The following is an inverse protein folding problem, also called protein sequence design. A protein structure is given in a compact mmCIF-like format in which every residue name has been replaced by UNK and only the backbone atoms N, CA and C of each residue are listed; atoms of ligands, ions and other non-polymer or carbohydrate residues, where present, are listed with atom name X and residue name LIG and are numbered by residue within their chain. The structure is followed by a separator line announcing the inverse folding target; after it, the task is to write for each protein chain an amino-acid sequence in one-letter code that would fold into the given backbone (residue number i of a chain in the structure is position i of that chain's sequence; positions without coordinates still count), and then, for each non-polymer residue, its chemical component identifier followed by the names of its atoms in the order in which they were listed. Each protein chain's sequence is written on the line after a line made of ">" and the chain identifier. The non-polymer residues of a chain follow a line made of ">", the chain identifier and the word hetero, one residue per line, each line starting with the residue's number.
data_IF_927994954935
#
_entry.id   IF_927994954935
#
_cell.length_a   1.000
_cell.length_b   1.000
_cell.length_c   1.000
_cell.angle_alpha   90.00
_cell.angle_beta   90.00
_cell.angle_gamma   90.00
#
_symmetry.space_group_name_H-M   'P 1'
#
loop_
_entity.id
_entity.type
_entity.pdbx_description
1 polymer ?
#
# COMPACT_ATOMS: atom_id res chain seq x y z
N UNK A 1 93.47 -27.26 17.22
CA UNK A 1 93.99 -26.00 16.50
C UNK A 1 92.63 -25.32 15.68
N UNK A 2 92.71 -23.76 16.23
CA UNK A 2 92.60 -22.63 15.83
C UNK A 2 91.45 -22.51 14.31
N UNK A 3 90.65 -21.99 13.97
CA UNK A 3 90.35 -20.26 14.40
C UNK A 3 89.07 -20.14 13.84
N UNK A 4 88.35 -19.33 14.66
CA UNK A 4 87.66 -18.63 14.57
C UNK A 4 87.03 -17.11 13.71
N UNK A 5 85.62 -17.02 13.57
CA UNK A 5 84.87 -15.95 13.72
C UNK A 5 85.72 -15.17 12.49
N UNK A 6 84.07 -14.08 11.87
CA UNK A 6 83.24 -13.56 12.37
C UNK A 6 82.03 -13.68 11.51
N UNK A 7 80.69 -13.32 12.53
CA UNK A 7 79.66 -12.33 11.75
C UNK A 7 79.43 -11.45 11.19
N UNK A 8 78.54 -11.45 10.02
CA UNK A 8 78.14 -9.82 9.90
C UNK A 8 76.36 -10.49 9.69
N UNK A 9 76.03 -9.16 10.26
CA UNK A 9 73.90 -8.79 10.83
C UNK A 9 74.08 -7.68 9.70
N UNK A 10 72.68 -8.28 9.01
CA UNK A 10 72.16 -8.31 8.06
C UNK A 10 70.99 -7.34 8.51
N UNK A 11 70.39 -5.86 9.23
CA UNK A 11 69.34 -5.17 9.17
C UNK A 11 67.63 -6.17 8.96
N UNK A 12 67.64 -6.65 9.57
CA UNK A 12 65.57 -6.67 9.51
C UNK A 12 64.60 -5.41 9.61
N UNK A 13 64.17 -5.41 8.95
CA UNK A 13 63.01 -4.48 8.84
C UNK A 13 61.89 -4.64 9.71
N UNK A 14 61.32 -3.80 10.63
CA UNK A 14 60.39 -4.26 11.45
C UNK A 14 59.07 -4.81 10.94
N UNK A 15 58.90 -5.44 11.50
CA UNK A 15 57.43 -6.31 10.95
C UNK A 15 56.59 -5.63 11.61
N UNK A 16 56.69 -4.69 12.58
CA UNK A 16 55.45 -3.38 12.69
C UNK A 16 54.54 -3.20 12.01
N UNK A 17 55.52 -2.98 10.32
CA UNK A 17 54.67 -2.38 9.29
C UNK A 17 53.42 -3.32 8.44
N UNK A 18 54.32 -4.36 8.89
CA UNK A 18 52.94 -5.60 7.89
C UNK A 18 51.46 -5.42 8.71
N UNK A 19 51.82 -5.60 10.08
CA UNK A 19 50.38 -5.79 10.83
C UNK A 19 49.26 -4.30 10.62
N UNK A 20 50.11 -2.99 10.76
CA UNK A 20 49.67 -1.67 10.16
C UNK A 20 48.72 -1.74 8.49
N UNK A 21 49.33 -2.14 7.94
CA UNK A 21 48.44 -2.39 6.49
C UNK A 21 47.39 -3.49 6.66
N UNK A 22 47.99 -4.10 7.14
CA UNK A 22 46.29 -5.36 7.28
C UNK A 22 45.23 -5.09 8.32
N UNK A 23 45.66 -4.30 9.41
CA UNK A 23 44.29 -3.89 10.30
C UNK A 23 43.69 -2.49 9.14
N UNK A 24 44.34 -1.80 8.47
CA UNK A 24 44.26 -0.76 7.60
C UNK A 24 43.23 -1.49 6.43
N UNK A 25 43.24 -2.84 6.01
CA UNK A 25 42.95 -3.83 5.11
C UNK A 25 41.49 -4.48 5.73
N UNK A 26 41.38 -4.73 6.79
CA UNK A 26 40.13 -5.17 7.88
C UNK A 26 39.07 -3.99 8.35
N UNK A 27 39.76 -3.04 7.79
CA UNK A 27 38.85 -1.82 8.54
C UNK A 27 37.74 -1.04 7.40
N UNK A 28 38.61 -1.17 6.25
CA UNK A 28 37.72 -1.62 5.24
C UNK A 28 36.87 -2.25 3.93
N UNK A 29 36.81 -3.72 4.75
CA UNK A 29 35.98 -4.73 4.81
C UNK A 29 34.61 -5.10 5.49
N UNK A 30 34.50 -4.08 6.11
CA UNK A 30 33.16 -3.73 6.89
C UNK A 30 32.55 -3.14 6.02
N UNK A 31 31.81 -3.22 4.82
CA UNK A 31 30.78 -3.13 4.40
C UNK A 31 29.64 -3.80 4.86
N UNK A 32 29.25 -3.24 5.95
CA UNK A 32 27.88 -3.58 6.97
C UNK A 32 27.00 -2.57 5.35
N UNK A 33 26.26 -3.50 4.76
CA UNK A 33 25.32 -2.69 3.79
C UNK A 33 24.24 -1.77 4.60
N UNK A 34 24.82 -0.18 4.51
CA UNK A 34 24.11 0.89 4.63
C UNK A 34 23.06 0.40 4.07
N UNK A 35 21.97 -0.07 4.42
CA UNK A 35 20.68 0.29 3.90
C UNK A 35 20.65 1.81 3.92
N UNK A 36 20.74 2.62 2.46
CA UNK A 36 20.71 3.69 2.33
C UNK A 36 18.87 3.77 2.60
N UNK A 37 18.77 4.46 3.72
CA UNK A 37 17.62 5.08 3.42
C UNK A 37 16.85 6.00 2.48
N UNK A 38 15.92 5.77 1.49
CA UNK A 38 16.11 6.25 0.63
C UNK A 38 15.48 7.22 1.01
N UNK A 39 15.98 8.67 0.55
CA UNK A 39 15.70 9.73 1.05
C UNK A 39 14.53 10.42 -0.05
N UNK A 40 13.29 9.67 1.13
CA UNK A 40 12.16 10.20 -0.28
C UNK A 40 12.07 11.41 -0.03
N UNK A 41 11.40 12.39 -1.11
CA UNK A 41 11.16 13.69 -1.18
C UNK A 41 10.15 14.06 -0.53
N UNK A 42 10.68 15.26 0.51
CA UNK A 42 9.48 15.83 1.54
C UNK A 42 8.68 17.02 0.77
N UNK A 43 7.46 16.73 0.92
CA UNK A 43 6.53 17.84 0.26
C UNK A 43 6.62 18.89 0.98
N UNK A 44 6.03 20.30 -0.06
CA UNK A 44 6.77 21.18 0.61
C UNK A 44 5.52 22.24 -0.16
N UNK A 45 5.31 23.12 0.88
CA UNK A 45 4.59 24.06 0.99
C UNK A 45 3.51 24.27 2.38
N UNK A 46 2.41 24.84 2.53
CA UNK A 46 1.32 25.36 3.75
C UNK A 46 0.70 23.86 3.77
N UNK A 47 0.02 23.76 5.10
CA UNK A 47 -1.00 22.86 5.20
C UNK A 47 -2.08 22.61 4.49
N UNK A 48 -2.72 21.58 4.23
CA UNK A 48 -3.64 21.03 3.03
C UNK A 48 -4.78 21.54 3.29
N UNK A 49 -5.83 22.73 2.99
CA UNK A 49 -7.11 22.77 3.36
C UNK A 49 -8.02 23.09 2.50
N UNK A 50 -9.21 24.00 2.81
CA UNK A 50 -10.27 23.93 1.77
C UNK A 50 -9.39 25.24 0.82
N UNK A 51 -9.04 24.90 -0.28
CA UNK A 51 -8.20 25.55 -1.40
C UNK A 51 -9.07 26.02 -2.80
N UNK A 52 -8.53 26.74 -3.46
CA UNK A 52 -9.04 26.95 -4.84
C UNK A 52 -8.42 26.13 -5.72
N UNK A 53 -8.43 25.16 -7.01
CA UNK A 53 -7.99 24.73 -7.72
C UNK A 53 -6.18 26.09 -8.07
N UNK A 54 -6.73 26.90 -8.25
CA UNK A 54 -5.25 28.07 -8.63
C UNK A 54 -4.53 27.58 -7.42
N UNK A 55 -4.67 27.53 -6.63
CA UNK A 55 -3.98 27.87 -5.04
C UNK A 55 -3.18 26.06 -5.27
N UNK A 56 -4.01 25.37 -5.10
CA UNK A 56 -3.76 23.87 -5.54
C UNK A 56 -2.12 23.58 -6.37
N UNK A 57 -2.91 23.96 -7.50
CA UNK A 57 -1.75 24.07 -8.38
C UNK A 57 -0.67 24.51 -8.38
N UNK A 58 -0.33 25.86 -8.04
CA UNK A 58 0.95 26.52 -7.63
C UNK A 58 1.72 25.71 -6.48
N UNK A 59 1.01 24.62 -5.69
CA UNK A 59 1.88 23.89 -4.73
C UNK A 59 1.43 22.65 -5.32
N UNK A 60 0.76 21.95 -6.28
CA UNK A 60 1.44 20.87 -6.73
C UNK A 60 3.17 20.36 -7.74
N UNK A 61 3.51 19.56 -6.79
CA UNK A 61 4.70 19.28 -7.48
C UNK A 61 4.86 17.58 -7.78
N UNK A 62 5.58 17.25 -8.49
CA UNK A 62 5.71 15.65 -9.22
C UNK A 62 6.46 15.22 -7.88
N UNK A 63 7.25 16.01 -6.92
CA UNK A 63 7.82 15.15 -5.41
C UNK A 63 7.26 15.10 -4.25
N UNK A 64 5.84 15.94 -4.05
CA UNK A 64 4.96 15.54 -3.50
C UNK A 64 4.70 13.99 -3.02
N UNK A 65 4.79 13.43 -4.44
CA UNK A 65 4.27 11.69 -4.82
C UNK A 65 5.26 11.03 -5.07
N UNK A 66 6.59 11.44 -4.14
CA UNK A 66 7.64 10.49 -4.54
C UNK A 66 8.01 10.60 -5.62
N UNK A 67 7.97 11.25 -6.54
CA UNK A 67 8.03 11.60 -7.97
C UNK A 67 9.13 12.49 -8.38
N UNK A 68 9.95 12.20 -9.67
CA UNK A 68 11.23 12.93 -9.80
C UNK A 68 10.90 13.69 -11.03
N UNK A 69 9.75 13.57 -11.91
CA UNK A 69 8.77 14.10 -12.82
C UNK A 69 7.32 13.31 -12.89
N UNK A 70 6.69 14.54 -13.31
CA UNK A 70 5.30 13.95 -14.17
C UNK A 70 5.47 13.05 -15.12
N UNK A 71 6.16 12.72 -15.69
CA UNK A 71 6.82 11.71 -16.95
C UNK A 71 6.25 10.48 -16.25
N UNK A 72 7.03 9.91 -14.88
CA UNK A 72 6.98 8.94 -14.23
C UNK A 72 5.41 8.32 -14.23
N UNK A 73 4.43 9.39 -14.07
CA UNK A 73 3.03 8.57 -14.35
C UNK A 73 2.64 8.16 -15.44
N UNK A 74 3.11 8.18 -16.60
CA UNK A 74 3.01 7.28 -17.78
C UNK A 74 2.40 6.01 -17.75
N UNK A 75 3.23 5.17 -17.10
CA UNK A 75 2.76 3.68 -16.85
C UNK A 75 1.61 3.85 -16.42
N UNK A 76 0.98 4.70 -15.07
CA UNK A 76 -0.20 4.66 -14.57
C UNK A 76 -1.91 5.14 -15.48
N UNK A 77 -1.01 6.09 -15.81
CA UNK A 77 -1.82 6.51 -16.95
C UNK A 77 -2.17 5.46 -18.24
N UNK A 78 -1.31 4.75 -18.71
CA UNK A 78 -1.33 3.62 -19.43
C UNK A 78 -2.36 2.83 -19.48
N UNK A 79 -2.19 2.29 -17.72
CA UNK A 79 -3.01 1.26 -16.92
C UNK A 79 -4.48 1.78 -17.05
N UNK A 80 -4.64 2.98 -16.98
CA UNK A 80 -6.07 3.56 -16.18
C UNK A 80 -6.52 3.65 -17.90
N UNK A 81 -5.90 3.99 -19.19
CA UNK A 81 -6.62 3.69 -20.25
C UNK A 81 -6.87 2.59 -21.12
N UNK A 82 -6.31 1.78 -20.63
CA UNK A 82 -6.51 -0.43 -21.18
C UNK A 82 -7.59 -0.19 -20.45
N UNK A 83 -8.20 -0.04 -19.23
CA UNK A 83 -9.56 0.20 -18.45
C UNK A 83 -10.55 0.70 -19.34
N UNK A 84 -10.68 1.82 -19.41
CA UNK A 84 -11.04 2.76 -19.65
C UNK A 84 -11.52 2.22 -21.37
N UNK A 85 -10.40 2.25 -22.04
CA UNK A 85 -11.10 1.49 -23.41
C UNK A 85 -11.79 -0.16 -23.43
N UNK A 86 -11.74 -0.78 -22.66
CA UNK A 86 -12.17 -1.88 -22.28
C UNK A 86 -13.58 -1.23 -22.18
N UNK A 87 -14.03 -0.12 -22.53
CA UNK A 87 -16.09 -0.04 -22.12
C UNK A 87 -16.21 1.04 -23.53
N UNK A 88 -17.53 0.78 -23.82
CA UNK A 88 -18.38 1.80 -24.72
C UNK A 88 -17.80 2.96 -24.35
N UNK A 89 -16.98 3.67 -25.14
CA UNK A 89 -16.98 5.14 -25.24
C UNK A 89 -18.31 6.18 -25.03
N UNK A 90 -19.42 5.73 -25.58
CA UNK A 90 -20.82 6.40 -25.45
C UNK A 90 -20.96 5.89 -23.84
N UNK A 91 -21.12 5.04 -22.82
CA UNK A 91 -21.67 4.72 -22.14
C UNK A 91 -21.79 5.21 -20.78
N UNK A 92 -22.63 5.81 -20.19
CA UNK A 92 -22.34 6.74 -18.80
C UNK A 92 -21.64 5.73 -17.66
N UNK A 93 -20.45 6.25 -17.70
CA UNK A 93 -19.45 6.06 -16.51
C UNK A 93 -19.75 6.41 -15.27
N UNK A 94 -20.21 7.08 -15.16
CA UNK A 94 -21.46 8.02 -13.74
C UNK A 94 -22.65 9.46 -14.31
N UNK A 95 -23.61 9.30 -13.61
CA UNK A 95 -24.27 10.28 -13.43
C UNK A 95 -25.15 10.17 -12.23
N UNK A 96 -24.45 11.43 -11.56
CA UNK A 96 -24.87 12.00 -10.20
C UNK A 96 -25.44 13.74 -9.97
N UNK A 97 -25.88 14.30 -9.52
CA UNK A 97 -25.55 16.46 -9.42
C UNK A 97 -24.26 16.66 -9.52
N UNK A 98 -23.98 17.15 -10.41
CA UNK A 98 -22.74 17.81 -10.92
C UNK A 98 -21.80 17.21 -11.34
N UNK A 99 -22.28 16.20 -11.62
CA UNK A 99 -20.86 15.38 -12.44
C UNK A 99 -22.10 14.08 -13.18
N UNK A 100 -21.62 14.52 -14.54
CA UNK A 100 -22.38 13.29 -15.67
C UNK A 100 -20.89 13.33 -17.04
N UNK A 101 -20.95 12.16 -16.45
CA UNK A 101 -19.51 12.16 -17.35
C UNK A 101 -19.58 10.22 -18.09
N UNK A 102 -19.19 9.92 -19.42
CA UNK A 102 -19.17 8.67 -20.08
C UNK A 102 -18.16 7.94 -20.01
N UNK A 103 -17.65 7.01 -20.42
CA UNK A 103 -16.52 6.43 -20.75
C UNK A 103 -15.52 7.25 -21.84
N UNK A 104 -15.54 7.47 -22.58
CA UNK A 104 -14.76 8.61 -23.75
C UNK A 104 -14.62 9.82 -23.05
N UNK A 105 -15.47 10.71 -22.17
CA UNK A 105 -14.76 11.85 -21.25
C UNK A 105 -13.59 11.46 -20.53
N UNK A 106 -13.39 10.01 -19.75
CA UNK A 106 -12.73 9.86 -18.80
C UNK A 106 -11.54 9.18 -19.71
N UNK A 107 -11.66 8.61 -21.25
CA UNK A 107 -10.83 8.29 -22.20
C UNK A 107 -9.61 9.86 -22.73
N UNK A 108 -10.43 10.28 -23.11
CA UNK A 108 -10.54 11.88 -23.60
C UNK A 108 -9.18 12.83 -22.31
N UNK A 109 -9.80 12.60 -21.39
CA UNK A 109 -9.11 12.98 -20.29
C UNK A 109 -7.66 12.50 -19.73
N UNK A 110 -7.58 11.04 -19.87
CA UNK A 110 -6.19 10.40 -19.54
C UNK A 110 -5.75 10.70 -20.44
N UNK A 111 -6.01 10.69 -22.41
CA UNK A 111 -4.87 10.81 -23.46
C UNK A 111 -4.61 12.26 -23.34
N UNK A 112 -5.03 13.06 -22.58
CA UNK A 112 -4.62 14.44 -22.81
C UNK A 112 -3.65 15.01 -21.57
N UNK A 113 -4.02 14.42 -20.60
CA UNK A 113 -3.02 13.92 -19.63
C UNK A 113 -1.33 13.77 -19.98
N UNK A 114 -1.72 12.26 -20.64
CA UNK A 114 -0.54 11.70 -21.50
C UNK A 114 -0.14 12.46 -22.45
N UNK A 115 -0.32 12.98 -23.33
CA UNK A 115 -0.34 14.19 -24.00
C UNK A 115 0.59 15.31 -22.98
N UNK A 116 0.16 16.02 -21.85
CA UNK A 116 0.75 17.08 -21.56
C UNK A 116 1.99 16.48 -20.06
N UNK A 117 2.08 15.35 -20.10
CA UNK A 117 3.01 14.87 -19.17
C UNK A 117 4.70 15.69 -19.37
N UNK A 118 5.02 15.57 -20.27
CA UNK A 118 6.31 16.09 -20.91
C UNK A 118 6.74 17.95 -20.35
N UNK A 119 5.56 18.05 -20.46
CA UNK A 119 5.47 19.30 -20.13
C UNK A 119 4.94 20.12 -19.20
N UNK A 120 4.51 18.95 -17.92
CA UNK A 120 3.95 19.55 -16.68
C UNK A 120 4.93 19.95 -15.96
N UNK A 121 6.21 19.63 -16.05
CA UNK A 121 7.40 20.14 -14.64
C UNK A 121 7.78 21.17 -14.84
N UNK A 122 7.65 21.73 -16.08
CA UNK A 122 7.87 23.19 -16.86
C UNK A 122 6.89 24.43 -16.61
N UNK A 123 5.31 23.62 -17.33
CA UNK A 123 4.06 24.41 -17.06
C UNK A 123 2.90 23.88 -16.44
N UNK A 124 3.20 23.78 -15.18
CA UNK A 124 2.27 23.27 -14.02
C UNK A 124 0.47 23.71 -14.60
N UNK A 125 0.32 25.16 -14.61
CA UNK A 125 -0.50 25.83 -15.01
C UNK A 125 -1.56 24.93 -16.24
N UNK A 126 -0.98 24.31 -17.27
CA UNK A 126 -1.88 23.21 -18.18
C UNK A 126 -2.55 22.33 -17.40
N UNK A 127 -2.39 21.79 -16.34
CA UNK A 127 -3.42 21.66 -15.36
C UNK A 127 -5.02 22.53 -15.40
N UNK A 128 -4.89 23.70 -15.38
CA UNK A 128 -5.90 24.61 -15.11
C UNK A 128 -6.28 24.69 -16.29
N UNK A 129 -5.29 25.54 -17.50
CA UNK A 129 -5.57 25.43 -18.46
C UNK A 129 -6.27 24.05 -19.19
N UNK A 130 -6.34 23.17 -19.37
CA UNK A 130 -6.20 21.60 -20.24
C UNK A 130 -7.60 21.06 -19.43
N UNK A 131 -8.01 21.21 -17.99
CA UNK A 131 -9.20 20.16 -17.58
C UNK A 131 -9.93 21.32 -16.69
N UNK A 132 -11.22 20.96 -16.74
CA UNK A 132 -12.20 21.60 -15.82
C UNK A 132 -11.54 20.87 -14.52
N UNK A 133 -11.75 21.29 -13.27
CA UNK A 133 -11.58 20.78 -12.41
C UNK A 133 -13.40 20.92 -11.30
N UNK A 134 -13.87 19.73 -10.95
CA UNK A 134 -15.38 18.93 -11.14
C UNK A 134 -14.87 18.61 -9.55
N UNK A 135 -15.40 19.62 -8.39
CA UNK A 135 -15.42 19.49 -7.20
C UNK A 135 -15.88 18.45 -6.71
N UNK A 136 -15.12 17.23 -6.02
CA UNK A 136 -15.74 16.23 -5.52
C UNK A 136 -16.38 16.89 -4.13
N UNK A 137 -17.76 16.98 -3.96
CA UNK A 137 -18.41 17.55 -2.39
C UNK A 137 -17.95 17.44 -1.40
N UNK A 138 -17.55 18.89 -0.74
CA UNK A 138 -16.76 18.59 0.48
C UNK A 138 -16.74 17.88 1.48
N UNK A 139 -15.31 17.48 2.20
CA UNK A 139 -15.49 16.22 3.59
C UNK A 139 -14.97 15.14 2.66
N UNK A 140 -14.36 14.91 1.95
CA UNK A 140 -13.44 13.70 1.62
C UNK A 140 -12.82 13.39 3.06
N UNK A 141 -13.01 12.41 3.24
CA UNK A 141 -11.67 11.64 4.31
C UNK A 141 -10.78 10.47 3.65
N UNK A 142 -9.73 10.72 4.03
CA UNK A 142 -9.00 10.44 3.11
C UNK A 142 -8.53 8.78 4.26
N UNK A 143 -8.07 7.82 4.04
CA UNK A 143 -7.27 6.67 4.91
C UNK A 143 -6.52 6.31 3.83
N UNK A 144 -5.37 5.57 4.20
CA UNK A 144 -4.42 4.88 3.49
C UNK A 144 -4.24 3.24 3.19
N UNK A 145 -3.84 2.57 2.20
CA UNK A 145 -3.22 1.45 2.82
C UNK A 145 -2.07 0.91 2.13
N UNK A 146 -1.22 -0.14 2.34
CA UNK A 146 0.08 -0.10 2.01
C UNK A 146 0.15 -1.97 1.53
N UNK A 147 1.34 -2.15 1.29
CA UNK A 147 1.74 -3.85 0.88
C UNK A 147 2.31 -4.40 2.15
N UNK A 148 1.72 -5.35 2.91
CA UNK A 148 1.96 -5.69 3.72
C UNK A 148 3.49 -6.75 3.88
N UNK A 149 4.23 -7.10 4.62
CA UNK A 149 5.13 -8.18 4.50
C UNK A 149 5.10 -8.99 6.00
N UNK A 150 4.49 -10.07 5.14
CA UNK A 150 4.11 -11.10 6.35
C UNK A 150 4.99 -12.48 6.40
N UNK A 151 5.90 -12.63 8.02
CA UNK A 151 6.55 -13.79 8.08
C UNK A 151 5.88 -15.19 7.62
N UNK A 152 6.18 -15.91 6.54
CA UNK A 152 5.92 -17.10 6.11
C UNK A 152 6.47 -18.51 6.48
N UNK A 153 6.05 -19.28 6.52
CA UNK A 153 6.48 -21.09 6.30
C UNK A 153 5.91 -21.59 4.45
N UNK A 154 6.63 -22.54 4.26
CA UNK A 154 5.69 -23.51 3.08
C UNK A 154 4.93 -24.30 3.27
N UNK A 155 5.32 -24.41 4.68
CA UNK A 155 4.67 -25.73 5.31
C UNK A 155 4.11 -25.30 6.89
N UNK A 156 3.63 -26.50 7.85
CA UNK A 156 3.42 -25.69 8.99
C UNK A 156 4.17 -26.46 9.85
N UNK A 157 4.67 -25.97 11.16
CA UNK A 157 5.97 -25.96 11.87
C UNK A 157 5.61 -25.01 13.24
N UNK A 158 6.08 -25.52 14.04
CA UNK A 158 6.27 -24.88 15.18
C UNK A 158 6.97 -23.07 14.42
N UNK A 159 5.77 -21.87 15.73
CA UNK A 159 6.18 -20.42 15.02
C UNK A 159 5.46 -20.11 14.20
N UNK A 160 5.11 -21.16 12.85
CA UNK A 160 4.38 -20.96 11.23
C UNK A 160 3.37 -21.59 11.53
N UNK A 161 1.99 -20.95 12.13
CA UNK A 161 0.96 -22.25 12.64
C UNK A 161 -0.51 -21.63 11.95
N UNK A 162 -0.44 -20.12 11.88
CA UNK A 162 -1.34 -19.38 10.88
C UNK A 162 -1.57 -19.94 9.16
N UNK A 163 -2.77 -20.52 8.77
CA UNK A 163 -3.22 -20.91 7.69
C UNK A 163 -3.24 -19.46 6.98
N UNK A 164 -2.84 -19.34 5.75
CA UNK A 164 -3.41 -18.70 4.53
C UNK A 164 -3.82 -19.17 3.80
N UNK A 165 -5.48 -19.19 3.58
CA UNK A 165 -5.95 -20.07 2.40
C UNK A 165 -6.39 -19.45 1.25
N UNK A 166 -6.34 -20.32 0.14
CA UNK A 166 -6.67 -20.19 -1.00
C UNK A 166 -8.76 -20.07 -1.09
N UNK A 167 -8.93 -19.56 -2.19
CA UNK A 167 -10.25 -19.47 -1.95
C UNK A 167 -11.02 -20.86 -2.79
N UNK A 168 -11.73 -21.49 -1.73
CA UNK A 168 -12.21 -22.42 -1.63
C UNK A 168 -13.11 -22.70 -3.04
N UNK A 169 -12.69 -23.91 -3.61
CA UNK A 169 -13.89 -24.53 -4.80
C UNK A 169 -14.86 -24.53 -4.75
N UNK A 170 -15.92 -24.83 -3.45
CA UNK A 170 -17.09 -24.90 -3.24
C UNK A 170 -17.44 -23.98 -2.65
N UNK A 171 -17.04 -22.64 -2.69
CA UNK A 171 -17.82 -21.51 -1.90
C UNK A 171 -19.09 -21.03 -2.66
N UNK A 172 -18.75 -20.49 -4.21
CA UNK A 172 -19.84 -20.16 -4.91
C UNK A 172 -21.17 -21.06 -4.85
N UNK A 173 -20.83 -22.38 -4.71
CA UNK A 173 -22.29 -23.25 -4.47
C UNK A 173 -22.45 -22.94 -2.96
N UNK A 174 -21.79 -23.14 -2.42
CA UNK A 174 -22.36 -22.81 -0.71
C UNK A 174 -22.87 -22.08 -0.89
N UNK A 175 -22.49 -20.53 -0.95
CA UNK A 175 -23.02 -19.06 -0.63
C UNK A 175 -24.54 -18.94 -1.58
N UNK A 176 -24.52 -19.98 -2.94
CA UNK A 176 -25.74 -19.48 -3.20
C UNK A 176 -26.84 -20.19 -2.54
N UNK A 177 -26.15 -21.74 -1.56
CA UNK A 177 -27.87 -21.70 -0.42
C UNK A 177 -27.42 -21.26 0.60
N UNK A 178 -26.68 -20.61 0.91
CA UNK A 178 -26.51 -19.87 2.26
C UNK A 178 -26.63 -18.16 2.31
N UNK A 179 -27.63 -18.01 1.53
CA UNK A 179 -27.69 -16.13 1.37
C UNK A 179 -26.64 -15.87 1.30
N UNK A 180 -25.80 -16.10 0.43
CA UNK A 180 -24.67 -15.28 -0.19
C UNK A 180 -23.57 -15.18 1.03
N UNK A 181 -23.77 -16.41 1.79
CA UNK A 181 -22.56 -16.09 3.07
C UNK A 181 -21.78 -17.64 3.23
N UNK A 182 -20.52 -17.33 3.48
CA UNK A 182 -19.46 -18.61 3.91
C UNK A 182 -19.22 -19.11 5.08
N UNK A 183 -18.53 -19.76 5.25
CA UNK A 183 -17.99 -19.71 6.88
C UNK A 183 -17.97 -18.55 7.70
N UNK A 184 -17.74 -17.89 8.81
CA UNK A 184 -17.21 -16.98 9.38
C UNK A 184 -15.97 -17.57 9.79
N UNK A 185 -15.38 -15.98 10.15
CA UNK A 185 -14.03 -16.44 10.47
C UNK A 185 -13.63 -17.09 11.64
N UNK A 186 -14.43 -17.35 12.65
CA UNK A 186 -15.01 -17.76 13.72
C UNK A 186 -14.54 -19.62 13.14
N UNK A 187 -15.51 -20.19 12.73
CA UNK A 187 -15.42 -21.15 11.83
C UNK A 187 -14.46 -21.80 11.25
N UNK A 188 -13.65 -20.82 10.48
CA UNK A 188 -12.40 -20.98 9.54
C UNK A 188 -11.47 -20.94 10.61
N UNK A 189 -10.93 -20.22 12.08
CA UNK A 189 -10.15 -19.84 12.59
C UNK A 189 -10.43 -21.12 13.87
N UNK A 190 -11.25 -21.29 14.39
CA UNK A 190 -11.25 -21.47 15.65
C UNK A 190 -11.86 -22.99 15.32
N UNK A 191 -12.99 -23.77 14.64
CA UNK A 191 -13.59 -24.25 14.15
C UNK A 191 -12.50 -25.19 13.26
N UNK A 192 -11.78 -25.13 12.73
CA UNK A 192 -10.87 -25.04 11.54
C UNK A 192 -11.53 -25.61 10.08
N UNK A 193 -12.58 -25.23 9.70
CA UNK A 193 -13.50 -25.97 8.44
C UNK A 193 -13.12 -26.22 7.45
N UNK A 194 -11.76 -25.67 7.62
CA UNK A 194 -10.90 -25.61 6.17
C UNK A 194 -9.85 -25.89 6.33
N UNK A 195 -9.55 -26.85 7.47
CA UNK A 195 -7.96 -27.42 7.76
C UNK A 195 -7.89 -28.94 6.91
N UNK A 196 -6.72 -29.50 6.50
CA UNK A 196 -6.63 -30.75 5.97
C UNK A 196 -7.63 -31.05 4.59
N UNK A 197 -7.89 -29.38 4.05
CA UNK A 197 -8.55 -29.49 2.51
C UNK A 197 -7.45 -28.94 1.39
N UNK A 198 -6.47 -28.52 1.51
CA UNK A 198 -5.39 -28.69 0.35
C UNK A 198 -5.67 -27.29 -0.02
N UNK A 199 -5.84 -26.34 1.05
CA UNK A 199 -6.45 -25.02 0.50
C UNK A 199 -4.92 -24.05 1.26
N UNK A 200 -4.54 -24.50 1.75
CA UNK A 200 -2.98 -23.83 2.81
C UNK A 200 -2.47 -23.33 1.52
N UNK A 201 -2.23 -22.00 1.27
CA UNK A 201 -1.39 -21.18 0.50
C UNK A 201 0.26 -21.54 1.25
N UNK A 202 0.09 -20.97 2.68
CA UNK A 202 1.17 -20.83 3.40
C UNK A 202 0.45 -20.40 4.54
N UNK A 203 2.03 -20.50 6.02
CA UNK A 203 1.85 -21.09 7.20
C UNK A 203 2.24 -19.55 7.91
N UNK A 204 1.87 -18.20 8.40
CA UNK A 204 2.15 -17.18 8.85
C UNK A 204 2.51 -17.49 10.32
N UNK A 205 3.26 -16.57 10.98
CA UNK A 205 3.71 -16.58 12.14
C UNK A 205 2.92 -16.06 13.36
N UNK A 206 2.65 -14.74 12.88
CA UNK A 206 1.50 -14.06 13.57
C UNK A 206 -0.22 -14.19 12.50
N UNK A 207 -0.71 -14.67 13.42
CA UNK A 207 -2.40 -14.53 13.38
C UNK A 207 -2.69 -12.67 13.08
N UNK A 208 -2.25 -12.01 13.80
CA UNK A 208 -2.62 -10.79 13.72
C UNK A 208 -1.76 -9.86 12.20
N UNK A 209 -0.56 -10.82 11.41
CA UNK A 209 -0.16 -10.21 10.35
C UNK A 209 -1.27 -10.79 9.32
N UNK A 210 -1.67 -11.69 9.38
CA UNK A 210 -2.68 -12.30 8.36
C UNK A 210 -4.18 -11.96 8.54
N UNK A 211 -4.45 -11.26 9.86
CA UNK A 211 -5.54 -10.26 9.80
C UNK A 211 -5.53 -9.47 9.35
N UNK A 212 -4.35 -8.43 9.84
CA UNK A 212 -4.17 -7.24 8.87
C UNK A 212 -3.98 -7.35 7.09
N UNK A 213 -3.15 -8.33 6.41
CA UNK A 213 -3.03 -8.72 5.47
C UNK A 213 -4.38 -8.67 4.47
N UNK A 214 -5.16 -9.41 5.33
CA UNK A 214 -6.74 -9.27 4.49
C UNK A 214 -7.75 -8.17 4.86
N UNK A 215 -7.32 -7.02 5.76
CA UNK A 215 -7.28 -5.81 5.46
C UNK A 215 -7.30 -5.60 4.11
N UNK A 216 -5.66 -5.40 4.18
CA UNK A 216 -4.66 -4.73 2.82
C UNK A 216 -5.42 -5.47 1.57
N UNK A 217 -5.79 -6.97 1.41
CA UNK A 217 -6.50 -7.75 0.44
C UNK A 217 -5.16 -7.93 -0.80
N UNK A 218 -3.94 -7.44 -0.47
CA UNK A 218 -2.84 -8.15 -0.65
C UNK A 218 -1.41 -7.80 0.13
N UNK A 219 -0.42 -8.75 -0.36
CA UNK A 219 1.00 -8.54 0.45
C UNK A 219 1.76 -9.15 -0.31
N UNK A 220 3.19 -9.24 0.73
CA UNK A 220 4.27 -10.12 0.75
C UNK A 220 4.31 -10.91 1.66
N UNK A 221 4.52 -12.30 1.30
CA UNK A 221 5.18 -13.15 2.09
C UNK A 221 6.40 -13.26 2.15
N UNK A 222 7.36 -13.20 3.29
CA UNK A 222 9.02 -13.48 3.19
C UNK A 222 9.15 -14.77 3.84
N UNK A 223 9.41 -15.59 3.03
CA UNK A 223 9.32 -17.44 3.88
C UNK A 223 10.63 -17.08 4.25
N UNK A 224 10.84 -18.47 5.13
CA UNK A 224 12.05 -18.80 6.34
C UNK A 224 13.11 -18.68 5.60
N UNK A 225 12.81 -19.52 3.76
CA UNK A 225 14.12 -19.50 3.38
C UNK A 225 14.62 -18.40 2.31
N UNK A 226 14.00 -17.06 2.98
CA UNK A 226 14.46 -15.79 2.65
C UNK A 226 14.23 -15.28 1.03
N UNK A 227 13.26 -16.52 0.80
CA UNK A 227 12.38 -16.22 -0.38
C UNK A 227 11.06 -15.44 -0.06
N UNK A 228 10.89 -14.30 -1.93
CA UNK A 228 9.63 -14.03 -1.05
C UNK A 228 8.26 -14.46 -2.43
N UNK A 229 6.93 -13.80 -1.78
CA UNK A 229 6.00 -14.34 -3.03
C UNK A 229 5.10 -12.99 -2.63
N UNK A 230 4.40 -12.73 -3.83
CA UNK A 230 3.11 -11.86 -3.70
C UNK A 230 2.06 -12.78 -3.58
N UNK A 231 1.19 -12.12 -2.96
CA UNK A 231 0.18 -13.14 -2.80
C UNK A 231 -1.38 -11.48 -2.95
N UNK A 232 -2.18 -11.77 -3.73
CA UNK A 232 -3.37 -11.06 -3.99
C UNK A 232 -4.42 -12.10 -3.60
N UNK A 233 -5.69 -10.66 -3.31
CA UNK A 233 -7.00 -11.05 -3.17
C UNK A 233 -7.68 -11.91 -4.16
N UNK A 234 -8.38 -13.33 -3.73
CA UNK A 234 -8.52 -14.18 -4.38
C UNK A 234 -10.62 -13.78 -3.81
N UNK A 235 -11.02 -13.78 -2.86
CA UNK A 235 -12.31 -13.31 -2.83
C UNK A 235 -12.83 -13.26 -1.25
N UNK A 236 -13.41 -13.36 -0.89
CA UNK A 236 -14.53 -13.22 0.33
C UNK A 236 -15.45 -14.11 0.63
N UNK A 237 -15.38 -14.25 1.88
CA UNK A 237 -16.65 -15.25 2.40
C UNK A 237 -17.81 -14.63 2.42
N UNK A 238 -18.28 -13.00 2.04
CA UNK A 238 -19.44 -12.74 1.82
C UNK A 238 -20.35 -12.12 2.82
N UNK A 239 -19.76 -12.33 4.35
CA UNK A 239 -20.14 -11.46 5.45
C UNK A 239 -19.58 -9.64 5.66
N UNK A 240 -20.53 -9.00 6.22
CA UNK A 240 -20.03 -7.89 6.52
C UNK A 240 -18.54 -7.63 7.29
N UNK A 241 -17.71 -6.75 6.96
CA UNK A 241 -16.74 -6.85 7.47
C UNK A 241 -16.91 -5.38 9.08
N UNK A 242 -16.15 -5.89 10.09
CA UNK A 242 -16.72 -4.80 11.30
C UNK A 242 -14.88 -5.06 11.48
N UNK A 243 -14.98 -3.36 12.28
CA UNK A 243 -13.36 -2.99 11.85
C UNK A 243 -12.84 -3.48 13.62
N UNK A 244 -11.80 -4.40 13.28
CA UNK A 244 -11.36 -4.65 14.90
C UNK A 244 -10.69 -3.34 15.72
N UNK A 245 -10.17 -1.93 14.75
CA UNK A 245 -10.25 -1.00 16.13
C UNK A 245 -11.41 -0.07 16.46
N UNK A 246 -12.85 -0.13 15.92
CA UNK A 246 -13.51 -0.01 16.60
C UNK A 246 -14.26 -0.48 17.49
N UNK A 247 -14.12 -1.93 17.14
CA UNK A 247 -14.79 -3.21 18.70
C UNK A 247 -13.32 -2.80 19.44
N UNK A 248 -12.86 -2.70 19.68
CA UNK A 248 -11.51 -2.75 20.48
C UNK A 248 -11.93 -1.12 21.48
N UNK A 249 -11.91 -0.26 20.81
CA UNK A 249 -12.85 1.03 21.13
C UNK A 249 -13.92 0.93 22.62
N UNK A 250 -14.99 0.14 21.19
CA UNK A 250 -16.30 0.23 22.01
C UNK A 250 -16.03 -0.82 23.28
N UNK A 251 -14.99 -1.79 23.63
CA UNK A 251 -15.01 -2.61 24.49
C UNK A 251 -14.04 -1.91 25.19
N UNK A 252 -13.45 -0.41 25.51
CA UNK A 252 -12.62 0.51 26.23
C UNK A 252 -11.23 -0.38 26.31
N UNK A 253 -10.58 -1.09 25.52
CA UNK A 253 -9.21 -1.25 25.06
C UNK A 253 -8.71 -0.49 25.02
N UNK A 254 -8.62 0.42 23.86
CA UNK A 254 -7.92 1.38 23.00
C UNK A 254 -8.42 2.81 22.93
N UNK A 255 -7.78 3.65 22.71
CA UNK A 255 -8.06 5.16 22.66
C UNK A 255 -8.57 5.37 21.54
N UNK A 256 -8.02 5.05 20.37
CA UNK A 256 -7.58 5.77 19.25
C UNK A 256 -8.10 4.43 18.40
N UNK A 257 -7.49 3.58 18.41
CA UNK A 257 -8.13 2.34 17.86
C UNK A 257 -7.29 2.10 16.20
N UNK A 258 -6.11 2.83 16.24
CA UNK A 258 -5.29 2.87 14.99
C UNK A 258 -4.48 1.53 15.26
N UNK A 259 -3.96 1.17 13.66
CA UNK A 259 -3.38 -0.39 13.47
C UNK A 259 -1.85 -0.04 14.62
N UNK A 260 -1.51 0.67 15.09
CA UNK A 260 0.19 1.11 16.14
C UNK A 260 -0.86 0.38 17.12
N UNK A 261 -1.56 0.81 17.62
CA UNK A 261 -2.28 0.94 19.12
C UNK A 261 -3.14 -0.96 19.47
N UNK A 262 -3.85 -1.07 18.05
CA UNK A 262 -4.18 -2.06 18.29
C UNK A 262 -2.81 -3.25 18.38
N UNK A 263 -1.84 -3.23 17.12
CA UNK A 263 -0.89 -4.51 17.10
C UNK A 263 -0.14 -4.47 18.69
N UNK A 264 0.29 -3.25 19.13
CA UNK A 264 0.70 -3.35 20.56
C UNK A 264 -0.13 -3.68 21.68
N UNK A 265 -1.44 -3.60 21.62
CA UNK A 265 -2.18 -4.38 22.79
C UNK A 265 -2.31 -5.65 22.29
N UNK A 266 -2.33 -6.42 21.07
CA UNK A 266 -2.00 -7.76 20.70
C UNK A 266 -0.66 -8.35 21.40
N UNK A 267 0.04 -7.36 20.80
CA UNK A 267 1.71 -8.34 21.93
C UNK A 267 1.37 -7.92 22.68
N UNK A 268 1.00 -7.04 23.92
CA UNK A 268 0.57 -7.26 25.80
C UNK A 268 -0.49 -8.34 25.64
N UNK A 269 -1.39 -8.55 24.91
CA UNK A 269 -2.36 -9.57 25.10
C UNK A 269 -2.47 -11.07 24.23
N UNK A 270 -1.21 -11.55 24.29
CA UNK A 270 -1.49 -12.39 23.06
C UNK A 270 -2.84 -13.83 23.37
N UNK A 271 -3.57 -13.78 24.43
CA UNK A 271 -4.26 -15.07 24.81
C UNK A 271 -5.73 -13.86 24.28
N UNK A 272 -5.71 -13.23 23.94
CA UNK A 272 -7.04 -12.88 23.39
C UNK A 272 -7.08 -12.06 22.17
N UNK A 273 -6.21 -12.54 21.18
CA UNK A 273 -6.11 -11.75 19.69
C UNK A 273 -7.18 -13.13 19.26
N UNK A 274 -7.12 -14.28 19.48
CA UNK A 274 -8.36 -14.84 18.91
C UNK A 274 -9.96 -14.63 19.18
N UNK A 275 -9.51 -13.88 20.41
CA UNK A 275 -11.35 -13.05 21.07
C UNK A 275 -11.46 -12.58 20.27
N UNK A 276 -10.63 -11.10 19.98
CA UNK A 276 -10.86 -9.79 19.43
C UNK A 276 -11.32 -10.40 18.04
N UNK A 277 -10.18 -10.89 17.08
CA UNK A 277 -10.36 -10.86 15.55
C UNK A 277 -11.26 -12.03 14.92
N UNK A 278 -11.72 -12.73 15.90
CA UNK A 278 -13.10 -13.75 15.50
C UNK A 278 -14.45 -12.90 15.84
N UNK A 279 -14.51 -11.61 16.25
CA UNK A 279 -15.73 -10.44 16.57
C UNK A 279 -15.79 -9.85 15.14
N UNK A 280 -14.90 -9.66 13.99
CA UNK A 280 -14.82 -9.78 12.83
C UNK A 280 -15.40 -11.05 11.92
N UNK A 281 -16.43 -11.08 11.51
CA UNK A 281 -16.94 -12.44 10.60
C UNK A 281 -16.41 -12.35 9.07
N UNK A 282 -16.09 -10.78 9.03
CA UNK A 282 -15.39 -10.98 7.54
C UNK A 282 -14.37 -12.14 7.44
N UNK A 283 -14.15 -12.67 6.42
CA UNK A 283 -12.67 -13.71 5.82
C UNK A 283 -12.25 -13.52 4.41
N UNK A 284 -10.83 -13.36 4.23
CA UNK A 284 -10.34 -13.04 2.87
C UNK A 284 -9.70 -13.90 2.45
N UNK A 285 -9.78 -14.14 1.27
CA UNK A 285 -9.07 -15.47 0.55
C UNK A 285 -8.16 -15.07 -0.44
N UNK A 286 -6.92 -16.06 -0.58
CA UNK A 286 -6.16 -15.27 -1.31
C UNK A 286 -5.70 -16.55 -2.76
N UNK A 287 -4.65 -15.43 -4.18
CA UNK A 287 -4.06 -16.52 -4.32
C UNK A 287 -2.46 -16.13 -4.59
N UNK A 288 -1.33 -16.90 -4.54
CA UNK A 288 -0.14 -16.09 -5.42
C UNK A 288 -0.46 -15.19 -6.49
N UNK A 289 0.23 -14.20 -6.29
CA UNK A 289 0.64 -12.91 -8.21
C UNK A 289 2.05 -13.58 -8.34
N UNK A 290 1.58 -12.84 -9.23
CA UNK A 290 3.27 -13.31 -10.16
C UNK A 290 3.91 -11.27 -10.00
N UNK A 291 3.17 -10.12 -9.38
CA UNK A 291 3.84 -9.01 -9.48
C UNK A 291 2.87 -8.15 -7.80
N UNK A 292 2.87 -7.34 -7.85
CA UNK A 292 2.54 -6.44 -6.38
C UNK A 292 0.95 -6.35 -6.65
N UNK A 293 0.86 -5.52 -5.05
CA UNK A 293 -0.56 -5.70 -5.03
C UNK A 293 -1.62 -5.53 -6.43
N UNK A 294 -2.55 -6.10 -6.57
CA UNK A 294 -3.37 -6.05 -7.74
C UNK A 294 -5.10 -5.52 -7.50
N UNK A 295 -5.16 -3.91 -8.13
CA UNK A 295 -6.14 -2.77 -7.38
C UNK A 295 -7.07 -4.09 -7.86
N UNK A 296 -8.43 -3.31 -8.56
CA UNK A 296 -10.22 -3.79 -9.24
C UNK A 296 -9.87 -3.52 -10.45
N UNK A 297 -9.07 -3.09 -11.22
CA UNK A 297 -9.11 -2.82 -12.65
C UNK A 297 -8.19 -4.00 -13.15
N UNK A 298 -7.90 -4.73 -12.52
CA UNK A 298 -6.76 -6.30 -12.75
C UNK A 298 -5.18 -5.89 -13.19
N UNK A 299 -4.91 -4.45 -12.38
CA UNK A 299 -3.22 -4.22 -12.43
C UNK A 299 -2.81 -3.47 -11.54
N UNK A 300 -1.55 -4.13 -11.39
CA UNK A 300 -0.73 -3.67 -10.52
C UNK A 300 -0.65 -1.85 -9.49
N UNK A 301 -1.55 -1.65 -8.32
CA UNK A 301 -1.64 -0.29 -8.02
C UNK A 301 0.09 0.13 -8.10
N UNK A 302 -0.09 1.42 -8.22
CA UNK A 302 1.27 2.65 -8.34
C UNK A 302 1.47 3.54 -7.13
N UNK A 303 2.60 3.10 -5.96
CA UNK A 303 2.85 3.83 -5.04
C UNK A 303 2.67 5.45 -4.86
N UNK A 304 1.73 6.17 -4.01
CA UNK A 304 1.37 7.38 -4.03
C UNK A 304 0.41 7.75 -5.45
N UNK A 305 -0.11 7.60 -6.27
CA UNK A 305 -1.07 7.45 -7.16
C UNK A 305 -1.85 6.82 -7.36
N UNK A 306 -2.33 5.39 -7.04
CA UNK A 306 -3.24 4.52 -6.94
C UNK A 306 -4.22 5.19 -5.59
N UNK A 307 -5.44 5.21 -6.10
CA UNK A 307 -6.64 5.95 -5.22
C UNK A 307 -7.97 4.44 -5.20
N UNK A 308 -7.95 3.92 -4.20
CA UNK A 308 -9.36 3.17 -4.04
C UNK A 308 -10.19 4.23 -3.31
N UNK A 309 -11.58 3.82 -4.14
CA UNK A 309 -12.72 4.53 -4.47
C UNK A 309 -14.19 3.94 -4.14
N UNK A 310 -15.02 4.38 -4.14
CA UNK A 310 -16.35 3.73 -4.20
C UNK A 310 -16.55 4.71 -5.65
N UNK A 311 -16.75 3.55 -6.94
CA UNK A 311 -16.87 3.37 -7.78
C UNK A 311 -18.47 3.69 -8.40
N UNK A 312 -19.25 4.05 -7.68
CA UNK A 312 -20.47 4.75 -7.79
C UNK A 312 -20.45 6.18 -7.43
N UNK A 313 -19.58 6.69 -6.68
CA UNK A 313 -18.81 7.99 -6.75
C UNK A 313 -17.91 8.46 -7.59
N UNK A 314 -16.81 7.91 -7.63
CA UNK A 314 -15.71 7.90 -8.61
C UNK A 314 -15.89 6.86 -9.23
N UNK A 315 -15.43 6.96 -10.50
CA UNK A 315 -15.75 5.60 -11.84
C UNK A 315 -14.51 5.19 -11.89
N UNK A 316 -13.58 3.97 -11.91
CA UNK A 316 -12.46 3.55 -12.34
C UNK A 316 -12.19 4.51 -13.75
N UNK A 317 -10.52 4.56 -13.34
CA UNK A 317 -9.87 5.32 -14.78
C UNK A 317 -10.02 6.55 -14.31
N UNK A 318 -10.70 7.07 -13.65
CA UNK A 318 -10.78 8.95 -13.33
C UNK A 318 -9.47 9.48 -13.09
N UNK A 319 -9.28 10.58 -13.43
CA UNK A 319 -7.56 11.24 -12.71
C UNK A 319 -8.78 12.26 -11.30
N UNK A 320 -7.77 11.92 -10.40
CA UNK A 320 -8.36 13.21 -9.31
C UNK A 320 -7.02 13.88 -8.77
N UNK A 321 -7.35 15.48 -8.91
CA UNK A 321 -6.36 16.03 -7.70
C UNK A 321 -7.10 15.44 -6.26
N UNK A 322 -6.14 15.85 -5.61
CA UNK A 322 -6.60 15.16 -4.27
C UNK A 322 -5.17 15.98 -3.23
N UNK A 323 -5.79 16.48 -1.80
CA UNK A 323 -4.94 17.20 -1.23
C UNK A 323 -5.53 16.66 0.15
N UNK A 324 -4.40 16.20 0.74
CA UNK A 324 -4.41 15.75 2.36
C UNK A 324 -3.45 16.04 3.42
N UNK A 325 -2.96 16.25 4.50
CA UNK A 325 -1.81 16.50 5.45
C UNK A 325 -1.71 15.21 5.71
N UNK A 326 -0.59 13.97 5.41
CA UNK A 326 -0.42 13.05 5.78
C UNK A 326 0.43 12.41 7.15
N UNK A 327 0.42 11.93 7.70
CA UNK A 327 1.14 11.78 9.13
C UNK A 327 2.70 11.42 8.90
N UNK A 328 3.44 12.49 9.58
CA UNK A 328 5.33 12.03 9.10
C UNK A 328 5.36 12.00 10.84
N UNK A 329 6.57 11.03 10.79
CA UNK A 329 7.37 10.60 12.41
C UNK A 329 7.73 11.73 12.51
N UNK A 330 8.77 12.64 11.86
CA UNK A 330 9.41 13.23 12.20
C UNK A 330 8.69 14.83 12.27
N UNK A 331 7.86 15.00 11.48
CA UNK A 331 7.09 16.48 11.00
C UNK A 331 5.72 16.35 12.14
N UNK A 332 5.18 15.39 11.88
CA UNK A 332 4.09 15.67 12.56
C UNK A 332 3.23 15.01 11.42
N UNK A 333 2.99 16.08 10.61
CA UNK A 333 2.59 15.80 9.14
C UNK A 333 3.19 16.59 8.34
N UNK A 334 2.65 16.23 6.80
CA UNK A 334 3.08 16.90 5.62
C UNK A 334 2.69 16.80 4.90
N UNK A 335 2.32 18.45 3.50
CA UNK A 335 1.11 18.63 2.91
C UNK A 335 1.09 17.36 1.84
N UNK A 336 0.43 16.96 1.36
CA UNK A 336 0.42 16.22 0.13
C UNK A 336 -0.88 16.50 -1.21
N UNK A 337 -0.38 17.52 -2.52
CA UNK A 337 -0.66 17.41 -3.12
C UNK A 337 -0.70 16.61 -3.93
N UNK A 338 -1.26 15.68 -4.83
CA UNK A 338 -1.44 15.07 -5.56
C UNK A 338 -2.04 14.59 -7.17
N UNK A 339 -1.82 14.14 -7.88
CA UNK A 339 -2.35 13.82 -8.92
C UNK A 339 -2.66 12.59 -8.44
N UNK A 340 -3.94 11.58 -8.46
CA UNK A 340 -4.42 10.09 -8.42
C UNK A 340 -4.93 9.58 -9.26
N UNK A 341 -4.99 8.21 -9.44
CA UNK A 341 -5.70 7.43 -10.43
C UNK A 341 -7.10 6.58 -9.55
N UNK A 342 -7.94 6.96 -9.48
CA UNK A 342 -9.23 5.65 -9.27
C UNK A 342 -9.06 4.36 -9.94
N UNK A 343 -8.36 3.35 -9.13
CA UNK A 343 -7.74 1.96 -10.02
C UNK A 343 -7.88 0.71 -9.23
N UNK A 344 -8.30 1.70 -8.05
CA UNK A 344 -9.06 -0.13 -6.85
C UNK A 344 -10.02 0.17 -6.29
N UNK A 345 -11.10 -0.82 -5.50
CA UNK A 345 -11.89 -0.10 -4.17
C UNK A 345 -11.86 -1.10 -3.24
N UNK A 346 -12.29 -0.81 -2.20
CA UNK A 346 -12.31 -0.98 -1.13
C UNK A 346 -13.65 -1.64 -0.18
N UNK A 347 -13.63 -2.54 0.46
CA UNK A 347 -15.08 -2.50 1.34
C UNK A 347 -15.53 -2.06 2.15
N UNK A 348 -14.84 -1.08 2.97
CA UNK A 348 -14.91 0.33 3.83
C UNK A 348 -15.11 1.16 2.78
N UNK A 349 -14.70 1.39 1.61
CA UNK A 349 -14.39 2.51 0.97
C UNK A 349 -15.74 3.18 0.39
N UNK A 350 -16.52 4.12 0.62
CA UNK A 350 -17.29 3.60 0.45
C UNK A 350 -18.00 5.93 0.45
N UNK A 351 -18.61 5.56 -0.65
CA UNK A 351 -18.97 7.38 -1.02
C UNK A 351 -18.29 8.56 -0.76
N UNK A 352 -18.11 9.41 0.06
CA UNK A 352 -17.09 10.47 0.32
C UNK A 352 -15.50 9.86 0.92
N UNK A 353 -15.29 8.74 0.92
CA UNK A 353 -13.71 7.99 1.42
C UNK A 353 -13.44 7.67 -0.10
N UNK A 354 -11.88 8.35 0.00
CA UNK A 354 -10.66 7.70 -0.39
C UNK A 354 -9.57 6.97 0.02
N UNK A 355 -8.87 6.03 -0.55
CA UNK A 355 -8.03 5.15 0.17
C UNK A 355 -6.82 5.45 -0.92
N UNK A 356 -6.08 5.92 -0.22
CA UNK A 356 -4.43 5.95 -0.84
C UNK A 356 -3.65 5.15 -0.84
N UNK A 357 -2.97 4.24 -2.17
CA UNK A 357 -2.05 3.36 -1.69
C UNK A 357 -0.81 4.02 -1.48
N UNK A 358 0.04 3.71 -0.31
CA UNK A 358 1.21 4.64 -0.06
C UNK A 358 2.10 3.73 -0.33
N UNK A 359 2.39 2.47 -0.80
CA UNK A 359 3.27 0.96 -1.27
C UNK A 359 4.23 0.42 0.08
N UNK A 360 4.78 -0.01 -0.47
CA UNK A 360 5.76 -1.29 0.63
C UNK A 360 6.76 -0.70 1.34
N UNK A 361 6.90 0.79 1.65
CA UNK A 361 8.14 0.95 2.24
C UNK A 361 7.70 0.90 4.01
N UNK A 362 8.33 1.31 4.80
CA UNK A 362 8.10 1.60 6.25
C UNK A 362 7.25 2.59 6.36
N UNK A 363 7.70 3.95 5.79
CA UNK A 363 7.06 5.24 5.82
C UNK A 363 5.74 4.58 5.09
N UNK A 364 5.33 4.44 4.11
CA UNK A 364 4.07 3.73 3.13
C UNK A 364 3.02 3.06 5.02
N UNK A 365 4.01 2.40 5.34
CA UNK A 365 3.08 1.49 6.39
C UNK A 365 2.93 2.66 7.68
N UNK A 366 3.70 3.11 7.65
CA UNK A 366 3.38 4.54 8.87
C UNK A 366 2.48 5.70 8.24
N UNK A 367 2.35 5.88 7.00
CA UNK A 367 1.47 6.98 6.72
C UNK A 367 0.01 6.16 6.47
N UNK A 368 0.03 5.56 5.91
CA UNK A 368 -1.20 3.90 5.65
C UNK A 368 -2.20 4.03 7.17
N UNK A 369 -1.18 3.44 8.25
CA UNK A 369 -1.64 3.43 9.30
C UNK A 369 -2.20 4.49 10.30
N UNK A 370 -1.89 5.55 9.96
CA UNK A 370 -2.12 7.38 10.80
C UNK A 370 -3.27 7.99 9.89
N UNK A 371 -3.37 7.63 8.63
CA UNK A 371 -3.82 8.25 7.70
C UNK A 371 -5.57 8.37 8.34
N UNK A 372 -6.29 9.11 9.01
CA UNK A 372 -7.51 9.28 8.72
C UNK A 372 -8.00 11.06 8.98
N UNK A 373 -7.90 11.70 7.66
CA UNK A 373 -7.41 13.42 7.47
C UNK A 373 -8.67 13.47 6.41
N UNK A 374 -9.39 14.86 6.44
CA UNK A 374 -9.98 15.10 5.39
C UNK A 374 -9.53 15.90 4.82
N UNK A 375 -9.40 16.09 3.51
CA UNK A 375 -9.32 17.07 2.38
C UNK A 375 -10.23 17.35 1.38
N UNK A 376 -9.69 17.68 0.46
CA UNK A 376 -10.61 18.30 -0.84
C UNK A 376 -9.61 17.35 -1.70
N UNK A 377 -10.73 17.42 -3.09
CA UNK A 377 -10.66 16.60 -3.92
C UNK A 377 -11.73 16.79 -5.60
N UNK A 378 -10.99 17.13 -6.44
CA UNK A 378 -11.58 17.53 -7.86
C UNK A 378 -11.21 15.97 -8.83
N UNK A 379 -12.36 15.27 -9.46
CA UNK A 379 -12.42 15.29 -10.83
C UNK A 379 -11.87 16.22 -11.92
N UNK A 380 -10.67 15.77 -12.79
CA UNK A 380 -10.33 16.03 -13.54
C UNK A 380 -11.06 15.96 -14.79
N UNK A 381 -11.65 16.93 -15.82
CA UNK A 381 -12.10 16.33 -16.78
C UNK A 381 -11.90 17.25 -17.90
N UNK A 382 -11.40 16.62 -19.44
CA UNK A 382 -10.57 17.47 -20.45
C UNK A 382 -11.80 18.04 -20.99
N UNK A 383 -10.94 19.60 -21.14
CA UNK A 383 -11.26 20.43 -22.06
C UNK A 383 -11.77 20.53 -22.51
#
# INVERSE_FOLDING_TARGET
>A
MHQKTPLRVGKGLPRLALCAVLLAALALSGCGSRQTHEEYLIPKGPAVGFESPEFFTEHLAPRNQDLQSWREMAPTVRKSLRYVKSKPAVAVAIDRPGLRLTWGDLERTLLRLQELLPRLDAEPQLFLQNFQWVEVPSGIAYSGYYEPRVKASRTRKPGYEQAIYALPPDMKQYKRRHKGRYYTRRQIEEQQLLAGRGLELAWAADPVDVFFLEIQGSGRLVFDDGTEAFINYAGQNGHKYKSSGRIMREKGLLKRGDIFEQRQWFKDNPQRVREILNENPSYVFFRYGSRGPTGAMGHVVDEWLSLAVDRSYIPLGTVVAFGVNVPDEKYGSLPLRGIGFAQDVGGAIKQRRIDLFCGGSERANYVASHLDAPGPAWVLVAR
#
